data_IF_919862992241
#
_entry.id   IF_919862992241
#
_cell.length_a   1.000
_cell.length_b   1.000
_cell.length_c   1.000
_cell.angle_alpha   90.00
_cell.angle_beta   90.00
_cell.angle_gamma   90.00
#
_symmetry.space_group_name_H-M   'P 1'
#
loop_
_entity.id
_entity.type
_entity.pdbx_description
1 polymer ?
#
# COMPACT_ATOMS: atom_id res chain seq x y z
N UNK A 1 44.20 43.23 -8.67
CA UNK A 1 43.18 42.45 -7.34
C UNK A 1 43.31 41.09 -6.96
N UNK A 2 43.74 41.36 -5.72
CA UNK A 2 44.12 39.81 -5.62
C UNK A 2 42.70 39.35 -4.84
N UNK A 3 42.55 38.36 -5.80
CA UNK A 3 40.95 37.40 -4.85
C UNK A 3 41.56 36.34 -3.36
N UNK A 4 40.68 36.51 -2.78
CA UNK A 4 40.64 35.87 -2.01
C UNK A 4 40.02 34.76 -1.82
N UNK A 5 40.73 33.76 -2.30
CA UNK A 5 40.10 32.35 -2.27
C UNK A 5 40.13 31.56 -1.00
N UNK A 6 39.01 32.19 -0.44
CA UNK A 6 37.84 31.79 0.86
C UNK A 6 37.55 30.15 0.43
N UNK A 7 38.67 29.33 0.80
CA UNK A 7 38.41 27.84 1.19
C UNK A 7 37.74 27.76 1.85
N UNK A 8 36.61 26.71 1.90
CA UNK A 8 35.48 26.28 3.11
C UNK A 8 37.16 25.46 4.18
N UNK A 9 36.28 25.42 5.48
CA UNK A 9 37.54 25.53 6.72
C UNK A 9 37.22 23.45 6.65
N UNK A 10 37.85 23.33 7.34
CA UNK A 10 37.67 21.32 7.75
C UNK A 10 36.67 21.34 9.01
N UNK A 11 36.36 22.60 9.98
CA UNK A 11 35.60 22.24 10.93
C UNK A 11 34.20 22.45 10.11
N UNK A 12 34.00 23.42 9.11
CA UNK A 12 32.85 23.78 8.85
C UNK A 12 32.02 22.67 7.86
N UNK A 13 33.03 21.68 7.14
CA UNK A 13 32.47 20.71 6.28
C UNK A 13 32.43 19.57 7.52
N UNK A 14 32.86 19.55 8.69
CA UNK A 14 32.58 18.37 10.10
C UNK A 14 30.90 18.89 10.45
N UNK A 15 30.80 20.22 10.20
CA UNK A 15 29.28 20.61 11.27
C UNK A 15 28.40 20.52 10.14
N UNK A 16 28.53 20.24 8.92
CA UNK A 16 27.63 20.38 7.74
C UNK A 16 26.87 18.60 7.64
N UNK A 17 28.63 17.75 7.85
CA UNK A 17 28.62 16.48 7.91
C UNK A 17 27.19 16.06 9.06
N UNK A 18 27.84 16.71 10.23
CA UNK A 18 26.83 16.20 11.22
C UNK A 18 25.66 16.35 11.48
N UNK A 19 25.19 17.79 10.97
CA UNK A 19 23.98 18.06 10.50
C UNK A 19 23.16 17.38 9.50
N UNK A 20 23.59 17.23 8.13
CA UNK A 20 22.96 16.07 7.56
C UNK A 20 23.08 14.94 8.51
N UNK A 21 23.45 14.32 9.01
CA UNK A 21 23.36 13.08 9.84
C UNK A 21 22.33 13.27 10.44
N UNK A 22 22.38 14.20 11.63
CA UNK A 22 21.25 14.52 12.72
C UNK A 22 19.56 14.99 11.49
N UNK A 23 19.79 15.79 10.73
CA UNK A 23 18.62 15.12 9.23
C UNK A 23 17.75 14.33 9.07
N UNK A 24 18.38 13.50 8.67
CA UNK A 24 18.65 11.88 7.81
C UNK A 24 17.91 11.07 8.82
N UNK A 25 18.29 11.01 10.17
CA UNK A 25 17.87 9.53 10.93
C UNK A 25 16.33 10.31 11.26
N UNK A 26 15.88 11.29 11.26
CA UNK A 26 14.12 11.67 11.03
C UNK A 26 13.69 11.38 10.05
N UNK A 27 14.33 11.97 8.40
CA UNK A 27 13.80 11.76 7.46
C UNK A 27 13.31 10.48 6.23
N UNK A 28 14.54 9.56 6.95
CA UNK A 28 14.20 8.18 6.48
C UNK A 28 13.05 7.28 6.54
N UNK A 29 12.51 7.03 8.00
CA UNK A 29 11.19 6.19 8.15
C UNK A 29 9.86 7.20 7.45
N UNK A 30 10.05 8.55 8.10
CA UNK A 30 8.79 9.57 7.37
C UNK A 30 8.82 8.91 5.69
N UNK A 31 9.68 8.73 4.86
CA UNK A 31 9.68 8.20 3.69
C UNK A 31 9.28 6.81 3.03
N UNK A 32 9.13 6.16 4.08
CA UNK A 32 8.93 4.93 3.68
C UNK A 32 7.45 4.35 4.11
N UNK A 33 6.92 5.32 5.30
CA UNK A 33 5.91 4.94 5.40
C UNK A 33 4.52 5.59 4.07
N UNK A 34 5.49 6.98 3.48
CA UNK A 34 4.36 7.58 2.05
C UNK A 34 4.33 6.90 1.02
N UNK A 35 5.52 5.62 0.79
CA UNK A 35 5.33 4.98 -0.46
C UNK A 35 4.50 3.54 -0.39
N UNK A 36 5.24 3.22 1.72
CA UNK A 36 3.83 2.13 1.55
C UNK A 36 2.47 2.46 1.49
N UNK A 37 2.18 3.56 2.06
CA UNK A 37 0.67 4.04 2.29
C UNK A 37 -0.43 4.11 0.29
N UNK A 38 1.56 4.89 -0.08
CA UNK A 38 0.27 5.03 -1.85
C UNK A 38 0.32 3.26 -2.32
N UNK A 39 1.30 2.19 -1.79
CA UNK A 39 0.78 1.05 -2.25
C UNK A 39 -0.58 0.73 -1.69
N UNK A 40 -0.90 0.89 -0.63
CA UNK A 40 -2.11 0.41 0.49
C UNK A 40 -3.44 1.07 -0.44
N UNK A 41 -3.27 2.32 -1.02
CA UNK A 41 -4.26 2.90 -1.72
C UNK A 41 -4.25 2.88 -3.37
N UNK A 42 -3.21 2.20 -3.89
CA UNK A 42 -3.17 1.45 -4.99
C UNK A 42 -4.32 -0.17 -5.45
N UNK A 43 -3.78 -0.82 -4.48
CA UNK A 43 -4.14 -1.60 -3.45
C UNK A 43 -5.79 -1.93 -3.53
N UNK A 44 -6.31 -0.60 -2.87
CA UNK A 44 -7.67 -0.66 -2.07
C UNK A 44 -8.33 0.09 -3.73
N UNK A 45 -8.12 0.32 -4.55
CA UNK A 45 -8.70 0.79 -5.97
C UNK A 45 -8.79 -0.41 -6.81
N UNK A 46 -7.72 -0.87 -6.78
CA UNK A 46 -7.58 -2.34 -7.67
C UNK A 46 -8.70 -3.25 -7.14
N UNK A 47 -8.97 -3.48 -5.79
CA UNK A 47 -10.10 -4.21 -4.84
C UNK A 47 -11.54 -3.56 -5.26
N UNK A 48 -11.41 -2.07 -4.78
CA UNK A 48 -12.80 -1.21 -5.63
C UNK A 48 -13.41 -1.20 -7.03
N UNK A 49 -12.08 -1.54 -7.60
CA UNK A 49 -12.59 -1.45 -9.70
C UNK A 49 -13.22 -3.16 -9.77
N UNK A 50 -12.31 -4.47 -8.96
CA UNK A 50 -12.84 -5.41 -8.99
C UNK A 50 -13.96 -5.34 -8.59
N UNK A 51 -14.39 -5.12 -7.45
CA UNK A 51 -16.08 -5.05 -7.03
C UNK A 51 -16.80 -4.58 -7.71
N UNK A 52 -16.60 -3.46 -8.66
CA UNK A 52 -17.61 -3.32 -9.13
C UNK A 52 -17.85 -3.74 -10.80
N UNK A 53 -16.59 -4.28 -10.95
CA UNK A 53 -16.57 -5.54 -12.14
C UNK A 53 -17.52 -6.53 -12.09
N UNK A 54 -17.24 -7.12 -10.66
CA UNK A 54 -18.22 -8.16 -10.37
C UNK A 54 -19.95 -8.31 -10.23
N UNK A 55 -20.15 -6.79 -9.82
CA UNK A 55 -21.33 -5.82 -9.60
C UNK A 55 -22.19 -6.13 -10.89
N UNK A 56 -21.45 -5.47 -11.93
CA UNK A 56 -21.35 -5.52 -13.32
C UNK A 56 -22.13 -7.04 -13.89
N UNK A 57 -21.24 -7.66 -13.46
CA UNK A 57 -21.09 -8.99 -13.74
C UNK A 57 -22.52 -9.72 -13.25
N UNK A 58 -23.02 -9.44 -11.76
CA UNK A 58 -23.95 -9.67 -11.08
C UNK A 58 -25.05 -9.56 -11.81
N UNK A 59 -25.46 -7.66 -12.35
CA UNK A 59 -26.69 -7.66 -12.60
C UNK A 59 -26.94 -7.84 -14.18
N UNK A 60 -26.24 -9.00 -14.68
CA UNK A 60 -26.23 -9.39 -16.44
C UNK A 60 -26.73 -11.00 -16.15
N UNK A 61 -25.67 -11.97 -15.00
CA UNK A 61 -26.28 -13.19 -15.27
C UNK A 61 -26.83 -13.50 -13.67
N UNK A 62 -26.87 -12.46 -13.04
CA UNK A 62 -27.46 -12.91 -11.71
C UNK A 62 -26.40 -14.19 -10.36
N UNK A 63 -25.63 -14.65 -10.99
CA UNK A 63 -24.04 -15.01 -10.44
C UNK A 63 -22.88 -14.48 -10.58
N UNK A 64 -22.74 -14.06 -9.30
CA UNK A 64 -21.14 -14.04 -9.45
C UNK A 64 -19.79 -15.31 -10.11
N UNK A 65 -20.31 -16.36 -9.92
CA UNK A 65 -19.26 -17.35 -10.32
C UNK A 65 -19.19 -17.49 -11.59
N UNK A 66 -17.71 -17.53 -12.06
CA UNK A 66 -17.14 -17.74 -13.12
C UNK A 66 -16.96 -16.28 -13.80
N UNK A 67 -17.18 -15.16 -13.09
CA UNK A 67 -16.85 -13.57 -13.56
C UNK A 67 -15.56 -13.81 -14.45
N UNK A 68 -15.57 -13.02 -15.62
CA UNK A 68 -14.21 -13.10 -15.88
C UNK A 68 -13.89 -11.50 -15.37
N UNK A 69 -12.14 -11.36 -15.78
CA UNK A 69 -11.48 -9.93 -15.96
C UNK A 69 -10.75 -9.57 -14.60
N UNK A 70 -10.95 -10.59 -14.03
CA UNK A 70 -10.44 -10.14 -12.21
C UNK A 70 -9.00 -9.99 -12.55
N UNK A 71 -8.41 -9.06 -11.95
CA UNK A 71 -7.15 -8.87 -11.87
C UNK A 71 -6.03 -9.64 -10.73
N UNK A 72 -4.91 -10.06 -11.02
CA UNK A 72 -3.94 -11.31 -10.42
C UNK A 72 -3.47 -10.01 -9.34
N UNK A 73 -3.72 -8.85 -9.64
CA UNK A 73 -3.11 -8.25 -8.27
C UNK A 73 -1.72 -7.30 -8.97
N UNK A 74 -0.90 -6.47 -8.17
CA UNK A 74 0.22 -5.81 -8.80
C UNK A 74 1.29 -6.03 -8.31
N UNK A 75 2.49 -5.48 -8.48
CA UNK A 75 3.99 -5.87 -7.84
C UNK A 75 3.74 -6.31 -6.26
N UNK A 76 3.15 -5.52 -5.51
CA UNK A 76 3.08 -6.15 -3.71
C UNK A 76 1.92 -6.71 -3.33
N UNK A 77 0.85 -6.66 -3.65
CA UNK A 77 -0.27 -7.86 -3.82
C UNK A 77 -0.54 -8.74 -4.62
N UNK A 78 -1.09 -10.24 -4.12
CA UNK A 78 -1.45 -11.02 -4.90
C UNK A 78 -3.37 -10.67 -4.54
N UNK A 79 -3.99 -10.72 -5.37
CA UNK A 79 -5.25 -10.64 -5.57
C UNK A 79 -5.84 -12.37 -6.02
N UNK A 80 -6.74 -12.28 -4.55
CA UNK A 80 -7.78 -13.90 -4.67
C UNK A 80 -9.50 -13.49 -4.70
N UNK A 81 -9.64 -14.01 -5.28
CA UNK A 81 -11.56 -14.14 -5.51
C UNK A 81 -11.86 -15.39 -5.24
N UNK A 82 -12.70 -15.21 -4.05
CA UNK A 82 -13.53 -16.47 -3.46
C UNK A 82 -15.05 -16.00 -4.08
N UNK A 83 -15.85 -16.59 -4.90
CA UNK A 83 -17.02 -16.38 -5.36
C UNK A 83 -17.90 -17.42 -5.40
N UNK A 84 -19.34 -17.13 -4.84
CA UNK A 84 -20.22 -17.71 -5.08
C UNK A 84 -21.44 -17.31 -5.59
N UNK A 85 -22.39 -17.85 -5.79
CA UNK A 85 -23.78 -17.10 -6.93
C UNK A 85 -23.97 -16.04 -6.28
N UNK A 86 -23.99 -15.89 -4.82
CA UNK A 86 -24.71 -14.65 -3.92
C UNK A 86 -23.50 -13.53 -3.48
N UNK A 87 -22.50 -13.86 -3.12
CA UNK A 87 -21.30 -13.28 -2.30
C UNK A 87 -20.24 -13.36 -2.97
N UNK A 88 -19.06 -12.63 -2.61
CA UNK A 88 -17.91 -12.46 -3.39
C UNK A 88 -16.79 -12.05 -1.65
N UNK A 89 -16.02 -12.49 -1.60
CA UNK A 89 -14.45 -12.00 -0.93
C UNK A 89 -13.31 -12.02 -1.60
N UNK A 90 -12.74 -10.52 -1.94
CA UNK A 90 -11.14 -10.17 -2.33
C UNK A 90 -10.61 -10.19 -1.15
N UNK A 91 -9.57 -10.81 -1.87
CA UNK A 91 -8.51 -10.94 -0.94
C UNK A 91 -7.20 -10.86 -1.49
N UNK A 92 -6.19 -9.63 -0.95
CA UNK A 92 -5.38 -8.76 -1.79
C UNK A 92 -3.87 -9.56 -0.72
N UNK A 93 -3.26 -10.37 -0.85
CA UNK A 93 -2.46 -10.71 0.02
C UNK A 93 -0.82 -10.32 -0.36
N UNK A 94 -0.09 -9.99 0.25
CA UNK A 94 1.02 -9.34 0.38
C UNK A 94 1.66 -10.44 -0.10
N UNK A 95 2.86 -10.01 -1.08
CA UNK A 95 3.87 -10.94 -1.69
C UNK A 95 4.74 -11.08 -0.60
N UNK A 96 5.56 -12.07 -0.59
CA UNK A 96 6.66 -12.21 0.91
C UNK A 96 7.67 -11.41 0.29
N UNK A 97 8.06 -11.01 -1.07
CA UNK A 97 9.25 -10.84 -1.31
C UNK A 97 9.35 -9.45 -1.66
N UNK A 98 8.03 -9.10 -1.88
CA UNK A 98 7.77 -7.57 -2.08
C UNK A 98 8.22 -5.96 -0.79
N UNK A 99 8.24 -5.23 -0.91
CA UNK A 99 8.58 -3.83 0.03
C UNK A 99 7.18 -4.37 0.79
N UNK A 100 6.26 -4.53 1.07
CA UNK A 100 4.88 -4.71 1.17
C UNK A 100 5.18 -5.64 2.55
N UNK A 101 5.38 -6.88 2.32
CA UNK A 101 5.73 -8.15 2.87
C UNK A 101 5.39 -7.88 4.65
N UNK A 102 6.03 -6.72 5.20
CA UNK A 102 6.36 -6.56 6.26
C UNK A 102 5.20 -5.37 6.68
N UNK A 103 4.10 -4.88 5.91
CA UNK A 103 3.60 -3.81 6.30
C UNK A 103 2.80 -4.23 7.21
N UNK A 104 2.50 -2.99 8.19
CA UNK A 104 1.65 -2.96 9.28
C UNK A 104 -0.03 -3.33 9.49
N UNK A 105 -0.49 -2.99 7.82
CA UNK A 105 -1.84 -2.93 7.46
C UNK A 105 -2.30 -4.44 6.83
N UNK A 106 -1.21 -5.53 6.95
CA UNK A 106 -1.56 -6.94 6.66
C UNK A 106 -2.13 -6.45 5.21
N UNK A 107 -3.12 -7.88 5.11
CA UNK A 107 -3.77 -8.58 3.91
C UNK A 107 -5.16 -7.27 3.74
N UNK A 108 -5.78 -7.00 2.57
CA UNK A 108 -6.84 -6.15 2.77
C UNK A 108 -8.07 -7.19 2.25
N UNK A 109 -9.15 -7.03 2.62
CA UNK A 109 -9.88 -7.73 2.24
C UNK A 109 -11.34 -6.59 1.81
N UNK A 110 -12.21 -6.98 0.42
CA UNK A 110 -13.46 -6.82 0.25
C UNK A 110 -14.55 -7.61 0.24
N UNK A 111 -16.25 -7.39 0.81
CA UNK A 111 -17.00 -7.93 0.53
C UNK A 111 -17.66 -8.09 -0.66
N UNK A 112 -18.75 -8.00 -0.69
CA UNK A 112 -19.89 -8.20 -1.48
C UNK A 112 -20.93 -6.72 -1.28
N UNK A 113 -20.73 -6.39 0.20
CA UNK A 113 -21.67 -5.79 0.80
C UNK A 113 -20.87 -4.68 0.92
N UNK A 114 -19.17 -3.95 0.11
CA UNK A 114 -18.73 -3.56 0.72
C UNK A 114 -17.53 -2.97 1.96
N UNK A 115 -17.85 -3.97 3.00
CA UNK A 115 -17.20 -4.30 4.06
C UNK A 115 -15.55 -4.33 3.60
N UNK A 116 -14.80 -3.07 4.01
CA UNK A 116 -13.62 -3.53 3.67
C UNK A 116 -12.51 -4.11 5.45
N UNK A 117 -12.34 -5.04 5.16
CA UNK A 117 -11.38 -5.61 6.58
C UNK A 117 -9.67 -5.64 6.15
N UNK A 118 -9.53 -6.33 6.97
CA UNK A 118 -7.94 -6.53 6.73
C UNK A 118 -7.69 -8.06 7.45
N UNK A 119 -6.67 -8.76 7.05
CA UNK A 119 -6.53 -10.14 8.11
C UNK A 119 -4.92 -9.75 8.15
N UNK A 120 -3.94 -10.37 9.01
CA UNK A 120 -2.57 -10.26 9.52
C UNK A 120 -2.25 -9.14 9.36
N UNK A 121 -2.86 -8.45 10.02
CA UNK A 121 -2.48 -6.83 10.57
C UNK A 121 -2.21 -6.65 11.81
N UNK A 122 -1.07 -6.05 12.46
CA UNK A 122 -0.60 -5.97 13.41
C UNK A 122 -1.52 -5.19 14.68
N UNK A 123 -1.28 -5.24 15.46
CA UNK A 123 -2.55 -5.53 16.43
C UNK A 123 -2.49 -3.71 16.76
N UNK A 124 -4.04 -3.42 17.16
CA UNK A 124 -4.39 -2.19 17.78
C UNK A 124 -4.82 -1.03 16.31
N UNK A 125 -4.55 -2.56 15.36
CA UNK A 125 -5.04 -0.92 13.65
C UNK A 125 -6.51 -1.63 13.44
N UNK A 126 -7.44 -0.55 13.03
CA UNK A 126 -8.66 -0.63 12.56
C UNK A 126 -8.62 -0.13 10.99
N UNK A 127 -9.36 -1.18 10.03
CA UNK A 127 -9.54 -0.82 8.64
C UNK A 127 -9.62 0.04 8.34
N UNK A 128 -9.61 1.58 9.37
CA UNK A 128 -10.04 2.60 8.65
C UNK A 128 -8.23 3.13 8.81
N UNK A 129 -7.38 2.92 9.41
CA UNK A 129 -6.00 3.40 9.74
C UNK A 129 -5.35 2.69 8.49
N UNK A 130 -6.02 1.88 7.50
CA UNK A 130 -4.76 1.17 6.50
C UNK A 130 -5.62 1.62 4.84
N UNK A 131 -6.91 1.62 4.94
CA UNK A 131 -7.59 1.76 4.07
C UNK A 131 -7.89 3.34 3.05
N UNK A 132 -7.03 4.39 4.41
CA UNK A 132 -6.69 5.51 3.83
C UNK A 132 -8.46 6.45 3.61
N UNK A 133 -9.17 5.71 4.63
CA UNK A 133 -10.27 6.71 4.95
C UNK A 133 -10.83 7.30 5.87
#
# INVERSE_FOLDING_TARGET
MRRFNQGFTLIEIMIVIAIIGLVLTISAPLLTEYVKKTHRTEIAGLLSEQAQTLERFYSKNSVYTNAPGLSAGNEFYSITATLTDQTFLLTAVRKAEASMATDKCGDFTLTNTGVMGMSNAADGLTSKDCWGR
#
